data_IF_970750536366
#
_entry.id   IF_970750536366
#
_cell.length_a   1.000
_cell.length_b   1.000
_cell.length_c   1.000
_cell.angle_alpha   90.00
_cell.angle_beta   90.00
_cell.angle_gamma   90.00
#
_symmetry.space_group_name_H-M   'P 1'
#
loop_
_entity.id
_entity.type
_entity.pdbx_description
1 polymer ?
#
# COMPACT_ATOMS: atom_id res chain seq x y z
N UNK A 1 -11.79 -26.84 -5.93
CA UNK A 1 -11.69 -25.70 -4.77
C UNK A 1 -11.42 -24.75 -5.16
N UNK A 2 -12.16 -23.44 -5.61
CA UNK A 2 -12.09 -22.65 -6.34
C UNK A 2 -10.87 -21.12 -5.58
N UNK A 3 -9.72 -21.21 -5.91
CA UNK A 3 -8.88 -20.44 -5.46
C UNK A 3 -9.18 -18.80 -5.02
N UNK A 4 -10.03 -18.82 -5.57
CA UNK A 4 -10.85 -17.19 -5.68
C UNK A 4 -12.10 -17.00 -3.89
N UNK A 5 -12.01 -18.29 -3.91
CA UNK A 5 -13.51 -18.20 -2.95
C UNK A 5 -12.34 -18.37 -1.36
N UNK A 6 -11.31 -19.58 -1.46
CA UNK A 6 -10.54 -19.31 -0.25
C UNK A 6 -10.13 -17.96 -0.18
N UNK A 7 -8.97 -17.15 -0.87
CA UNK A 7 -8.60 -15.76 -1.15
C UNK A 7 -9.38 -15.08 -0.24
N UNK A 8 -10.57 -14.93 -1.30
CA UNK A 8 -11.78 -13.79 -0.87
C UNK A 8 -12.30 -13.88 0.81
N UNK A 9 -12.51 -15.75 0.95
CA UNK A 9 -12.61 -15.68 2.49
C UNK A 9 -11.41 -15.40 3.25
N UNK A 10 -10.21 -15.44 3.23
CA UNK A 10 -9.27 -15.39 4.04
C UNK A 10 -9.25 -13.66 4.37
N UNK A 11 -9.49 -13.14 2.68
CA UNK A 11 -9.11 -11.38 2.77
C UNK A 11 -10.96 -11.14 3.82
N UNK A 12 -11.70 -11.75 3.94
CA UNK A 12 -12.72 -11.18 4.78
C UNK A 12 -12.64 -12.14 6.48
N UNK A 13 -11.86 -12.61 6.50
CA UNK A 13 -11.80 -13.21 8.11
C UNK A 13 -11.06 -12.09 9.22
N UNK A 14 -11.02 -12.78 10.36
CA UNK A 14 -10.49 -12.10 11.41
C UNK A 14 -8.94 -11.72 11.28
N UNK A 15 -8.17 -11.94 10.34
CA UNK A 15 -7.07 -11.51 10.01
C UNK A 15 -6.59 -10.17 8.93
N UNK A 16 -8.03 -9.78 8.01
CA UNK A 16 -7.84 -8.45 7.95
C UNK A 16 -8.93 -7.58 8.59
N UNK A 17 -9.40 -8.04 9.83
CA UNK A 17 -9.95 -7.35 10.61
C UNK A 17 -8.83 -6.77 11.75
N UNK A 18 -8.22 -6.98 12.00
CA UNK A 18 -7.17 -7.14 12.88
C UNK A 18 -6.40 -5.78 11.96
N UNK A 19 -5.95 -5.49 10.45
CA UNK A 19 -4.94 -4.67 9.89
C UNK A 19 -6.03 -3.34 9.50
N UNK A 20 -7.12 -3.83 9.71
CA UNK A 20 -8.33 -2.61 9.05
C UNK A 20 -8.18 -1.59 9.58
N UNK A 21 -8.04 -1.09 11.21
CA UNK A 21 -7.88 -0.55 11.76
C UNK A 21 -6.38 0.82 11.53
N UNK A 22 -5.22 -0.35 11.41
CA UNK A 22 -3.85 0.41 10.49
C UNK A 22 -4.29 1.02 9.00
N UNK A 23 -4.76 0.37 8.50
CA UNK A 23 -5.28 0.57 6.89
C UNK A 23 -6.29 2.31 6.84
N UNK A 24 -7.24 1.91 8.19
CA UNK A 24 -8.39 3.25 7.83
C UNK A 24 -7.36 4.95 8.71
N UNK A 25 -6.73 3.96 9.18
CA UNK A 25 -5.33 5.26 9.96
C UNK A 25 -4.73 6.13 9.04
N UNK A 26 -3.90 4.99 8.19
CA UNK A 26 -2.95 5.40 6.85
C UNK A 26 -4.03 5.74 5.59
N UNK A 27 -4.98 5.94 5.29
CA UNK A 27 -6.15 6.18 4.96
C UNK A 27 -6.41 7.58 5.00
N UNK A 28 -7.04 7.79 6.63
CA UNK A 28 -6.69 8.96 7.17
C UNK A 28 -5.44 10.16 7.18
N UNK A 29 -4.66 9.66 7.54
CA UNK A 29 -3.36 9.87 7.15
C UNK A 29 -2.88 11.02 5.83
N UNK A 30 -3.03 10.06 4.28
CA UNK A 30 -2.71 10.00 3.81
C UNK A 30 -3.96 11.40 2.89
N UNK A 31 -5.01 11.14 3.49
CA UNK A 31 -6.35 12.33 2.97
C UNK A 31 -5.75 13.62 3.54
N UNK A 32 -5.26 13.80 5.13
CA UNK A 32 -4.57 14.84 5.14
C UNK A 32 -3.55 15.96 4.44
N UNK A 33 -2.40 14.37 3.98
CA UNK A 33 -1.54 15.02 3.27
C UNK A 33 -2.16 15.70 1.80
N UNK A 34 -3.23 14.72 1.42
CA UNK A 34 -4.06 15.60 0.05
C UNK A 34 -4.70 16.90 0.41
N UNK A 35 -5.08 17.28 1.41
CA UNK A 35 -5.46 18.64 1.94
C UNK A 35 -4.13 19.41 2.31
N UNK A 36 -2.91 19.16 2.49
CA UNK A 36 -1.63 20.05 2.28
C UNK A 36 -1.19 20.11 0.95
N UNK A 37 -1.26 19.18 -0.25
CA UNK A 37 -1.14 19.11 -1.49
C UNK A 37 -1.72 20.03 -1.89
N UNK A 38 -2.89 20.23 -2.07
CA UNK A 38 -3.91 21.20 -2.11
C UNK A 38 -3.53 23.07 -1.86
N UNK A 39 -3.19 22.83 -0.27
CA UNK A 39 -2.60 24.36 0.25
C UNK A 39 -1.66 24.69 -0.40
N UNK A 40 -0.72 23.92 -0.92
CA UNK A 40 0.89 23.86 -1.35
C UNK A 40 0.70 24.09 -2.70
N UNK A 41 -0.63 24.64 -3.26
CA UNK A 41 -0.68 24.17 -5.09
C UNK A 41 -0.13 23.33 -5.60
N UNK A 42 0.01 22.00 -5.04
CA UNK A 42 0.40 20.99 -6.22
C UNK A 42 -0.90 19.65 -5.93
N UNK A 43 -0.84 19.98 -7.32
CA UNK A 43 -2.93 19.21 -7.82
C UNK A 43 -2.47 18.41 -7.83
N UNK A 44 -1.39 18.13 -9.27
CA UNK A 44 -0.77 16.38 -8.94
C UNK A 44 -0.72 15.82 -7.64
N UNK A 45 -0.06 16.08 -6.95
CA UNK A 45 0.55 15.19 -5.84
C UNK A 45 -0.75 14.85 -5.07
N UNK A 46 -2.11 16.18 -4.88
CA UNK A 46 -3.35 15.73 -4.21
C UNK A 46 -4.03 15.06 -4.93
N UNK A 47 -4.13 14.97 -6.35
CA UNK A 47 -5.00 13.72 -6.79
C UNK A 47 -4.48 12.42 -6.67
N UNK A 48 -3.42 11.97 -6.24
CA UNK A 48 -2.38 11.03 -6.53
C UNK A 48 -3.03 10.73 -5.13
N UNK A 49 -2.33 11.42 -4.06
CA UNK A 49 -2.77 10.57 -2.45
C UNK A 49 -4.43 11.19 -2.44
N UNK A 50 -5.07 11.85 -2.80
CA UNK A 50 -6.95 11.62 -2.92
C UNK A 50 -7.29 9.76 -3.22
N UNK A 51 -6.73 9.62 -4.44
CA UNK A 51 -7.11 8.39 -5.64
C UNK A 51 -6.16 7.11 -4.55
N UNK A 52 -5.22 7.29 -3.57
CA UNK A 52 -4.67 6.35 -3.29
C UNK A 52 -5.36 5.93 -1.39
N UNK A 53 -5.86 7.38 -1.05
CA UNK A 53 -6.56 7.13 0.45
C UNK A 53 -8.20 6.77 -0.11
N UNK A 54 -8.61 6.94 -1.09
CA UNK A 54 -10.20 6.54 -1.02
C UNK A 54 -10.37 4.94 -1.45
N UNK A 55 -9.36 4.74 -2.85
CA UNK A 55 -9.12 3.48 -2.66
C UNK A 55 -8.93 2.47 -1.62
N UNK A 56 -8.31 3.38 -0.67
CA UNK A 56 -8.04 2.06 0.72
C UNK A 56 -8.64 2.29 1.38
N UNK A 57 -10.17 3.27 1.72
CA UNK A 57 -10.88 3.30 2.51
C UNK A 57 -11.95 2.58 1.46
N UNK A 58 -12.24 2.23 0.76
CA UNK A 58 -13.04 1.91 -0.43
C UNK A 58 -12.66 -0.21 0.26
N UNK A 59 -11.27 -0.68 -0.03
CA UNK A 59 -10.96 -1.88 -0.07
C UNK A 59 -11.17 -1.90 1.53
N UNK A 60 -11.19 -1.18 2.57
CA UNK A 60 -11.49 -1.59 3.94
C UNK A 60 -13.48 -2.51 3.76
N UNK A 61 -13.70 -1.79 3.21
CA UNK A 61 -15.30 -2.68 3.24
C UNK A 61 -15.31 -3.31 2.52
N UNK A 62 -14.60 -3.54 1.31
CA UNK A 62 -15.15 -4.09 0.25
C UNK A 62 -13.54 -4.95 -0.24
N UNK A 63 -12.78 -5.65 0.46
CA UNK A 63 -11.77 -6.40 0.62
C UNK A 63 -12.26 -7.07 -1.19
N UNK A 64 -10.56 -6.87 -2.09
CA UNK A 64 -10.69 -7.54 -3.33
C UNK A 64 -9.72 -8.11 -3.54
N UNK A 65 -9.17 -9.29 -4.47
CA UNK A 65 -7.64 -9.50 -5.17
C UNK A 65 -7.30 -8.45 -5.95
N UNK A 66 -8.25 -7.70 -6.62
CA UNK A 66 -7.74 -6.91 -7.78
C UNK A 66 -7.28 -5.58 -6.78
N UNK A 67 -8.30 -5.05 -5.73
CA UNK A 67 -8.04 -3.81 -5.01
C UNK A 67 -6.34 -4.05 -4.14
N UNK A 68 -6.29 -5.24 -3.62
CA UNK A 68 -5.16 -5.27 -3.01
C UNK A 68 -3.90 -5.22 -3.84
N UNK A 69 -3.72 -5.97 -4.87
CA UNK A 69 -2.88 -5.95 -5.91
C UNK A 69 -2.54 -4.57 -6.42
N UNK A 70 -3.77 -3.84 -6.89
CA UNK A 70 -4.03 -2.64 -7.50
C UNK A 70 -3.34 -1.53 -6.73
N UNK A 71 -3.89 -1.58 -5.23
CA UNK A 71 -2.96 -0.90 -3.99
C UNK A 71 -2.06 -0.70 -3.85
N UNK A 72 -1.27 -2.27 -3.68
CA UNK A 72 0.08 -2.14 -3.38
C UNK A 72 0.86 -1.91 -5.05
N UNK A 73 0.51 -2.10 -5.85
CA UNK A 73 1.23 -1.41 -7.48
C UNK A 73 1.15 -0.13 -7.10
N UNK A 74 -0.32 0.72 -6.57
CA UNK A 74 -0.22 2.10 -6.78
C UNK A 74 0.35 2.75 -5.46
N UNK A 75 0.82 2.44 -4.58
CA UNK A 75 1.98 2.40 -3.12
C UNK A 75 3.32 2.61 -3.75
N UNK A 76 3.56 1.60 -4.78
CA UNK A 76 5.37 1.47 -4.61
C UNK A 76 5.58 2.48 -5.77
N UNK A 77 4.31 2.21 -7.42
CA UNK A 77 4.58 3.59 -8.39
C UNK A 77 4.65 4.98 -7.54
N UNK A 78 3.72 4.97 -6.72
CA UNK A 78 3.66 6.57 -6.46
C UNK A 78 5.02 7.00 -4.95
N UNK A 79 5.36 5.75 -4.15
CA UNK A 79 6.66 6.27 -3.28
C UNK A 79 7.72 6.23 -4.01
N UNK A 80 8.11 5.41 -5.50
CA UNK A 80 9.10 5.71 -6.06
C UNK A 80 9.12 7.01 -6.91
N UNK A 81 8.01 7.02 -7.64
CA UNK A 81 7.75 8.58 -8.09
C UNK A 81 8.59 9.72 -7.33
N UNK A 82 7.96 9.78 -5.84
CA UNK A 82 7.98 10.99 -4.80
C UNK A 82 9.70 11.01 -4.35
N UNK A 83 9.97 9.31 -4.29
CA UNK A 83 11.73 9.25 -4.23
C UNK A 83 12.66 10.04 -5.24
N UNK A 84 12.10 9.95 -6.44
CA UNK A 84 12.48 10.13 -7.92
C UNK A 84 12.40 11.93 -7.47
N UNK A 85 11.36 12.45 -7.42
CA UNK A 85 11.09 13.87 -7.49
C UNK A 85 11.95 14.68 -6.36
N UNK A 86 12.33 13.84 -5.12
CA UNK A 86 12.99 14.41 -3.65
C UNK A 86 14.15 14.15 -4.91
N UNK A 87 14.85 13.37 -5.23
CA UNK A 87 16.19 13.12 -5.43
C UNK A 87 16.63 14.23 -6.34
N UNK A 88 15.51 13.82 -7.60
CA UNK A 88 15.69 15.73 -8.81
C UNK A 88 16.07 17.16 -7.74
N UNK A 89 15.92 16.50 -7.00
CA UNK A 89 15.10 18.38 -6.24
C UNK A 89 16.14 18.79 -5.41
N UNK A 90 16.48 17.80 -4.60
CA UNK A 90 17.80 17.92 -3.88
C UNK A 90 18.83 18.36 -4.40
N UNK A 91 19.45 17.21 -5.42
CA UNK A 91 20.66 17.12 -6.25
C UNK A 91 20.71 18.29 -7.16
N UNK A 92 19.96 18.63 -7.98
CA UNK A 92 19.69 19.66 -9.13
C UNK A 92 18.89 20.83 -8.61
N UNK A 93 18.45 21.39 -7.23
CA UNK A 93 17.80 22.67 -7.11
C UNK A 93 18.18 22.74 -5.52
N UNK A 94 19.51 22.85 -5.38
CA UNK A 94 19.79 22.95 -3.79
C UNK A 94 18.93 24.26 -3.69
N UNK A 95 19.19 25.38 -4.45
CA UNK A 95 18.19 26.87 -3.91
C UNK A 95 17.10 26.47 -3.07
N UNK A 96 16.06 25.41 -3.11
CA UNK A 96 14.98 24.92 -2.66
C UNK A 96 14.83 25.08 -1.63
N UNK A 97 16.27 24.68 -0.51
CA UNK A 97 16.65 24.66 0.74
C UNK A 97 16.69 26.37 1.08
N UNK A 98 16.88 27.11 0.27
CA UNK A 98 16.48 28.93 0.71
C UNK A 98 15.17 29.84 0.15
N UNK A 99 14.08 28.88 -0.48
CA UNK A 99 13.25 29.13 -0.87
C UNK A 99 11.90 29.60 0.09
N UNK A 100 10.89 29.77 0.01
CA UNK A 100 9.84 30.00 0.87
C UNK A 100 9.26 29.10 1.73
N UNK A 101 8.72 29.16 2.56
CA UNK A 101 7.99 28.44 3.57
C UNK A 101 7.29 27.21 2.89
N UNK A 102 6.20 27.77 2.07
CA UNK A 102 5.96 26.45 1.39
C UNK A 102 6.46 25.83 0.56
N UNK A 103 7.31 26.32 -0.41
CA UNK A 103 8.24 25.35 -1.07
C UNK A 103 9.02 24.27 -0.05
N UNK A 104 9.40 24.85 1.23
CA UNK A 104 9.73 23.55 2.57
C UNK A 104 8.78 22.78 2.83
N UNK A 105 7.41 23.42 3.14
CA UNK A 105 6.67 22.24 3.18
C UNK A 105 6.34 21.39 2.16
N UNK A 106 6.27 21.77 1.12
CA UNK A 106 6.38 20.95 -0.21
C UNK A 106 7.06 19.80 0.07
N UNK A 107 8.62 19.83 0.16
CA UNK A 107 9.62 18.80 0.05
C UNK A 107 9.19 17.92 1.35
N UNK A 108 9.07 18.65 2.79
CA UNK A 108 8.61 17.58 3.74
C UNK A 108 7.26 16.32 3.50
N UNK A 109 6.12 17.47 2.68
CA UNK A 109 5.01 16.63 2.24
C UNK A 109 5.37 15.20 1.44
N UNK A 110 6.47 15.45 0.58
CA UNK A 110 6.97 14.61 -0.27
C UNK A 110 7.65 13.61 0.31
N UNK A 111 8.13 13.65 1.21
CA UNK A 111 9.18 13.03 1.96
C UNK A 111 8.05 12.21 3.18
N UNK A 112 7.17 13.03 3.45
CA UNK A 112 6.11 12.28 4.24
C UNK A 112 5.46 10.72 3.32
N UNK A 113 5.20 11.56 2.20
CA UNK A 113 4.05 10.41 1.41
C UNK A 113 5.06 9.33 0.86
N UNK A 114 6.34 9.53 0.94
CA UNK A 114 7.78 8.04 1.10
C UNK A 114 6.87 7.50 2.08
N UNK A 115 7.16 7.91 2.96
CA UNK A 115 6.91 7.21 4.33
C UNK A 115 5.83 6.33 4.17
N UNK A 116 4.58 7.16 3.91
CA UNK A 116 3.18 6.99 3.74
C UNK A 116 2.89 5.49 3.02
N UNK A 117 3.83 5.86 1.63
CA UNK A 117 3.40 4.76 0.58
C UNK A 117 4.29 3.35 0.40
N UNK A 118 5.02 3.60 1.49
CA UNK A 118 6.14 2.48 1.94
C UNK A 118 5.27 1.72 3.53
N UNK A 119 4.71 2.40 3.72
CA UNK A 119 3.82 1.84 5.28
C UNK A 119 2.59 1.24 4.23
N UNK A 120 1.97 1.59 3.80
CA UNK A 120 1.01 1.09 2.85
C UNK A 120 1.16 -0.04 2.10
N UNK A 121 2.10 -0.19 1.05
CA UNK A 121 2.63 -1.02 0.93
C UNK A 121 3.03 -2.50 1.76
N UNK A 122 3.97 -2.04 3.08
CA UNK A 122 3.98 -3.07 4.29
C UNK A 122 2.56 -3.63 4.91
N UNK A 123 1.53 -2.75 4.99
CA UNK A 123 1.12 -3.31 6.04
C UNK A 123 -0.36 -4.24 4.48
N UNK A 124 -0.39 -4.10 3.16
CA UNK A 124 -1.19 -4.42 2.51
C UNK A 124 -0.62 -6.25 2.14
N UNK A 125 1.21 -5.94 1.85
CA UNK A 125 2.05 -6.88 1.88
C UNK A 125 1.97 -8.07 2.70
N UNK A 126 1.86 -7.51 3.91
CA UNK A 126 1.48 -8.11 5.32
C UNK A 126 -0.14 -8.79 5.13
N UNK A 127 -0.85 -8.20 4.87
CA UNK A 127 -2.02 -8.72 4.47
C UNK A 127 -2.54 -9.40 3.57
N UNK A 128 -1.90 -9.52 2.34
CA UNK A 128 -1.43 -10.39 1.28
C UNK A 128 -0.72 -11.81 1.49
N UNK A 129 0.23 -11.62 2.40
CA UNK A 129 1.12 -12.63 2.92
C UNK A 129 0.69 -13.68 3.70
N UNK A 130 -0.48 -13.39 4.81
CA UNK A 130 -1.06 -13.69 6.26
C UNK A 130 -2.13 -15.07 5.47
N UNK A 131 -2.50 -15.17 4.15
CA UNK A 131 -3.49 -16.30 4.05
C UNK A 131 -2.09 -17.31 3.56
N UNK A 132 -1.43 -16.93 2.83
CA UNK A 132 -0.37 -17.73 2.52
C UNK A 132 0.52 -18.74 3.51
N UNK A 133 0.70 -18.17 4.72
CA UNK A 133 1.28 -18.35 5.65
C UNK A 133 0.55 -19.15 7.05
N UNK A 134 -0.85 -19.18 6.79
CA UNK A 134 -1.73 -19.69 7.53
C UNK A 134 -2.24 -21.10 7.73
N UNK A 135 -2.13 -21.59 6.18
CA UNK A 135 -2.46 -23.06 6.18
C UNK A 135 -1.20 -23.69 6.10
N UNK A 136 -0.60 -23.71 7.76
CA UNK A 136 0.02 -24.66 8.13
C UNK A 136 -0.08 -25.78 9.40
N UNK A 137 -1.12 -25.07 9.83
CA UNK A 137 -1.28 -26.16 11.27
C UNK A 137 -2.52 -26.79 11.37
N UNK A 138 -3.76 -26.95 10.96
CA UNK A 138 -4.67 -28.13 11.04
C UNK A 138 -5.39 -28.73 9.98
N UNK A 139 -4.66 -29.03 8.07
CA UNK A 139 -4.27 -29.54 7.21
C UNK A 139 -4.73 -30.77 7.25
N UNK A 140 -5.30 -31.56 7.03
CA UNK A 140 -5.01 -32.70 6.91
C UNK A 140 -4.27 -33.69 5.95
N UNK A 141 -3.62 -35.04 6.06
CA UNK A 141 -2.54 -35.18 5.54
C UNK A 141 -1.72 -34.96 4.11
N UNK A 142 -3.20 -35.06 3.31
CA UNK A 142 -3.74 -35.47 1.86
C UNK A 142 -3.32 -34.03 1.58
N UNK A 143 -3.71 -32.92 2.36
CA UNK A 143 -3.60 -31.50 1.90
C UNK A 143 -2.01 -30.88 1.57
N UNK A 144 -1.26 -31.63 2.62
CA UNK A 144 0.01 -31.15 2.35
C UNK A 144 0.61 -31.58 1.03
N UNK A 145 0.62 -32.86 0.53
CA UNK A 145 0.90 -33.67 -0.27
C UNK A 145 0.67 -32.55 -2.14
N UNK A 146 -0.41 -31.79 -1.90
CA UNK A 146 -1.31 -31.09 -3.01
C UNK A 146 -0.79 -29.99 -3.00
N UNK A 147 -0.17 -29.08 -1.74
CA UNK A 147 0.37 -27.72 -1.33
C UNK A 147 1.51 -27.99 -1.92
N UNK A 148 2.22 -28.75 -1.11
CA UNK A 148 3.84 -28.77 -2.26
C UNK A 148 4.10 -28.99 -3.25
N UNK A 149 3.11 -29.54 -4.29
CA UNK A 149 2.93 -29.35 -5.56
C UNK A 149 2.17 -28.03 -5.89
N UNK A 150 1.79 -27.77 -5.17
CA UNK A 150 1.50 -26.19 -5.61
C UNK A 150 2.06 -24.88 -4.87
N UNK A 151 2.84 -25.17 -4.25
CA UNK A 151 3.79 -24.25 -3.42
C UNK A 151 4.52 -23.57 -4.77
N UNK A 152 4.72 -24.49 -5.52
CA UNK A 152 5.56 -24.29 -6.84
C UNK A 152 4.77 -23.17 -7.76
N UNK A 153 3.87 -23.00 -7.55
CA UNK A 153 2.81 -22.25 -8.59
C UNK A 153 1.88 -21.26 -8.07
N UNK A 154 2.11 -20.73 -6.81
CA UNK A 154 1.55 -19.93 -6.44
C UNK A 154 2.48 -18.80 -6.32
N UNK A 155 2.19 -17.62 -8.16
CA UNK A 155 2.88 -16.68 -8.01
C UNK A 155 3.01 -15.71 -7.25
N UNK A 156 3.75 -15.10 -6.14
CA UNK A 156 3.63 -14.32 -5.33
C UNK A 156 4.50 -12.99 -5.66
N UNK A 157 4.07 -11.88 -5.89
CA UNK A 157 4.56 -10.92 -6.54
C UNK A 157 6.11 -10.14 -6.55
N UNK A 158 5.92 -10.30 -4.85
CA UNK A 158 7.55 -9.97 -4.21
C UNK A 158 7.48 -11.03 -3.16
N UNK A 159 8.45 -12.14 -3.33
CA UNK A 159 9.09 -12.92 -3.13
C UNK A 159 10.61 -12.42 -2.58
N UNK A 160 11.07 -12.21 -1.59
CA UNK A 160 12.38 -11.71 -0.88
C UNK A 160 12.55 -12.80 0.21
#
# INVERSE_FOLDING_TARGET
MDYDEELKDTLQSDLFESHSSYLAFLSFLILISFGLHIYTYNTANAIANLALGVLTFYFIFRPSVILIISLMTYSIALGSAYSLVLFVTVFKHPKVWLSSTTKKLEMVLISYDIVLSLLMFSVLNKVWKSPSNTNTDNLPTWYYNEIALNKQNIWMPFTV
#
